data_IF_512080361823
#
_entry.id   IF_512080361823
#
_cell.length_a   1.000
_cell.length_b   1.000
_cell.length_c   1.000
_cell.angle_alpha   90.00
_cell.angle_beta   90.00
_cell.angle_gamma   90.00
#
_symmetry.space_group_name_H-M   'P 1'
#
loop_
_entity.id
_entity.type
_entity.pdbx_description
1 polymer ?
#
# COMPACT_ATOMS: atom_id res chain seq x y z
N UNK A 1 1.13 -2.80 3.95
CA UNK A 1 0.30 -1.81 2.84
C UNK A 1 -0.08 -3.08 1.77
N UNK A 2 0.91 -3.60 1.41
CA UNK A 2 0.78 -4.34 0.48
C UNK A 2 -0.34 -5.65 0.07
N UNK A 3 -0.23 -6.80 1.69
CA UNK A 3 -0.85 -7.30 1.61
C UNK A 3 -2.68 -6.48 2.17
N UNK A 4 -2.53 -5.49 2.42
CA UNK A 4 -3.66 -4.74 2.80
C UNK A 4 -4.24 -4.77 1.44
N UNK A 5 -3.83 -4.11 0.47
CA UNK A 5 -3.71 -3.92 -0.85
C UNK A 5 -4.30 -4.79 -1.76
N UNK A 6 -3.88 -6.28 -1.44
CA UNK A 6 -4.21 -7.22 -1.87
C UNK A 6 -5.31 -8.13 -1.28
N UNK A 7 -5.93 -8.10 -0.05
CA UNK A 7 -7.29 -7.97 0.64
C UNK A 7 -8.31 -6.81 -0.37
N UNK A 8 -8.11 -5.76 -0.29
CA UNK A 8 -8.96 -4.97 -1.12
C UNK A 8 -9.28 -5.51 -2.68
N UNK A 9 -8.32 -5.74 -3.13
CA UNK A 9 -8.67 -6.47 -4.69
C UNK A 9 -9.71 -7.84 -4.50
N UNK A 10 -9.29 -8.67 -3.50
CA UNK A 10 -10.28 -9.65 -2.86
C UNK A 10 -11.27 -9.33 -2.60
N UNK A 11 -12.02 -8.46 -1.82
CA UNK A 11 -13.42 -7.73 -1.44
C UNK A 11 -13.90 -7.46 -3.11
N UNK A 12 -13.25 -6.69 -3.91
CA UNK A 12 -13.95 -6.52 -5.19
C UNK A 12 -13.74 -7.64 -6.12
N UNK A 13 -13.26 -9.28 -6.12
CA UNK A 13 -13.25 -10.27 -6.30
C UNK A 13 -12.46 -10.54 -7.48
N UNK A 14 -11.15 -9.32 -7.24
CA UNK A 14 -10.09 -9.47 -7.90
C UNK A 14 -8.65 -10.57 -7.40
N UNK A 15 -7.89 -11.07 -8.13
CA UNK A 15 -6.96 -11.57 -7.42
C UNK A 15 -5.66 -11.61 -8.30
N UNK A 16 -4.48 -10.41 -7.78
CA UNK A 16 -3.48 -10.73 -8.98
C UNK A 16 -2.85 -11.97 -9.06
N UNK A 17 -2.33 -12.19 -10.19
CA UNK A 17 -1.41 -13.52 -10.35
C UNK A 17 0.23 -12.58 -9.89
N UNK A 18 0.95 -14.02 -8.92
CA UNK A 18 2.26 -13.48 -8.75
C UNK A 18 3.15 -13.51 -9.82
N UNK A 19 3.74 -12.52 -10.65
CA UNK A 19 4.36 -12.52 -11.34
C UNK A 19 5.40 -11.50 -10.99
N UNK A 20 6.95 -11.10 -11.41
CA UNK A 20 7.51 -10.18 -11.54
C UNK A 20 6.87 -8.51 -11.82
N UNK A 21 6.79 -7.77 -11.16
CA UNK A 21 6.08 -6.28 -11.06
C UNK A 21 4.58 -6.66 -10.48
N UNK A 22 4.15 -7.49 -10.11
CA UNK A 22 2.74 -7.44 -9.85
C UNK A 22 2.32 -6.22 -8.58
N UNK A 23 3.42 -5.77 -7.99
CA UNK A 23 3.15 -5.02 -6.75
C UNK A 23 2.30 -4.00 -7.12
N UNK A 24 2.84 -3.26 -8.29
CA UNK A 24 2.34 -2.10 -9.29
C UNK A 24 1.11 -2.69 -9.89
N UNK A 25 0.74 -3.49 -10.07
CA UNK A 25 -0.67 -4.16 -10.18
C UNK A 25 -1.75 -3.70 -8.92
N UNK A 26 -1.44 -4.26 -8.32
CA UNK A 26 -2.11 -4.51 -7.08
C UNK A 26 -2.04 -2.98 -6.48
N UNK A 27 -0.44 -2.04 -6.82
CA UNK A 27 -1.20 -0.25 -6.47
C UNK A 27 -1.60 0.42 -7.43
N UNK A 28 -1.65 0.45 -8.64
CA UNK A 28 -2.71 0.78 -9.45
C UNK A 28 -4.38 0.62 -9.12
N UNK A 29 -4.59 -0.90 -9.03
CA UNK A 29 -5.67 -1.40 -8.81
C UNK A 29 -6.27 -0.34 -7.22
N UNK A 30 -6.07 -0.19 -6.53
CA UNK A 30 -6.12 0.37 -5.03
C UNK A 30 -6.50 2.01 -5.52
N UNK A 31 -5.33 2.54 -6.42
CA UNK A 31 -5.74 3.76 -6.82
C UNK A 31 -6.84 4.23 -7.32
N UNK A 32 -7.07 3.47 -8.43
CA UNK A 32 -8.61 3.59 -9.36
C UNK A 32 -9.60 3.45 -8.80
N UNK A 33 -9.95 3.02 -7.68
CA UNK A 33 -10.99 2.76 -6.64
C UNK A 33 -11.35 3.73 -5.29
N UNK A 34 -9.99 3.67 -5.01
CA UNK A 34 -9.95 4.39 -3.97
C UNK A 34 -10.39 5.98 -3.83
N UNK A 35 -10.96 6.73 -2.64
CA UNK A 35 -11.70 7.88 -2.93
C UNK A 35 -9.83 8.76 -3.27
N UNK A 36 -10.40 9.84 -4.32
CA UNK A 36 -9.39 10.58 -4.65
C UNK A 36 -8.01 11.28 -3.43
N UNK A 37 -9.43 11.98 -2.61
CA UNK A 37 -9.34 12.37 -1.08
C UNK A 37 -8.07 11.51 -0.54
N UNK A 38 -7.44 10.66 -0.66
CA UNK A 38 -6.45 9.62 -0.72
C UNK A 38 -5.18 9.16 -1.43
N UNK A 39 -5.23 10.15 -2.61
CA UNK A 39 -4.11 9.31 -4.13
C UNK A 39 -2.98 9.88 -2.99
N UNK A 40 -2.60 11.10 -2.10
CA UNK A 40 -1.46 10.96 -1.22
C UNK A 40 -1.16 9.65 -0.54
N UNK A 41 -1.96 9.30 0.28
CA UNK A 41 -1.19 8.43 0.72
C UNK A 41 -1.03 6.92 0.11
N UNK A 42 -2.02 6.47 -0.71
CA UNK A 42 -0.89 5.53 -2.16
C UNK A 42 0.04 6.12 -2.73
N UNK A 43 0.77 7.38 -2.61
CA UNK A 43 1.87 7.58 -3.07
C UNK A 43 2.82 7.87 -2.00
N UNK A 44 2.75 7.96 -0.70
CA UNK A 44 3.22 7.65 0.36
C UNK A 44 3.61 6.08 0.38
N UNK A 45 2.98 5.45 0.35
CA UNK A 45 2.95 4.02 0.34
C UNK A 45 3.83 3.58 -0.57
N UNK A 46 3.71 3.61 -1.82
CA UNK A 46 4.44 3.57 -2.66
C UNK A 46 6.35 3.92 -2.90
N UNK A 47 6.41 5.01 -2.47
CA UNK A 47 7.73 5.33 -2.21
C UNK A 47 8.15 4.79 -0.44
N UNK A 48 7.44 4.35 0.31
CA UNK A 48 7.93 3.28 1.00
C UNK A 48 7.68 2.14 0.73
N UNK A 49 7.23 1.48 -0.30
CA UNK A 49 7.92 0.30 -0.83
C UNK A 49 9.26 0.30 -1.45
N UNK A 50 9.09 1.28 -1.87
CA UNK A 50 10.52 1.53 -2.52
C UNK A 50 11.94 1.54 -2.16
N UNK A 51 11.58 2.45 -0.67
CA UNK A 51 13.06 2.54 0.53
C UNK A 51 13.22 1.19 0.90
N UNK A 52 11.85 0.83 1.43
CA UNK A 52 12.24 -0.70 2.28
C UNK A 52 12.48 -1.77 1.02
N UNK A 53 12.52 -1.45 -0.40
CA UNK A 53 13.26 -2.10 -1.14
C UNK A 53 14.82 -1.84 -0.96
N UNK A 54 15.41 -0.40 -1.25
CA UNK A 54 16.67 -0.04 -1.22
C UNK A 54 17.07 -0.63 0.36
N UNK A 55 16.50 -0.35 1.30
CA UNK A 55 16.89 -1.18 2.87
C UNK A 55 17.76 -1.90 2.78
N UNK A 56 16.72 -3.02 2.43
CA UNK A 56 17.03 -4.70 1.98
C UNK A 56 18.49 -5.04 1.29
N UNK A 57 18.49 -4.59 -0.26
CA UNK A 57 19.00 -4.74 -0.77
C UNK A 57 20.02 -3.84 -1.36
N UNK A 58 20.23 -2.78 -0.82
CA UNK A 58 21.34 -1.89 -1.26
C UNK A 58 21.83 -1.29 0.18
N UNK A 59 23.43 -1.84 -0.41
CA UNK A 59 24.57 -0.98 1.43
C UNK A 59 24.65 0.45 1.61
N UNK A 60 23.64 1.12 1.13
CA UNK A 60 23.53 2.77 0.91
C UNK A 60 22.01 3.04 1.97
N UNK A 61 21.10 1.65 2.08
CA UNK A 61 19.98 2.20 2.39
C UNK A 61 19.79 2.32 4.31
N UNK A 62 20.48 3.72 4.15
CA UNK A 62 19.94 4.30 5.92
C UNK A 62 17.91 4.62 5.94
N UNK A 63 18.20 4.40 7.61
CA UNK A 63 16.51 4.04 7.77
C UNK A 63 16.69 4.88 9.00
N UNK A 64 16.17 5.96 9.39
CA UNK A 64 16.00 6.82 10.74
C UNK A 64 15.22 6.02 11.56
N UNK A 65 15.34 6.49 12.89
CA UNK A 65 14.51 5.46 13.83
C UNK A 65 12.81 6.91 13.30
N UNK A 66 13.03 7.80 13.05
CA UNK A 66 11.79 8.62 12.78
C UNK A 66 11.48 8.28 11.39
N UNK A 67 11.69 7.61 10.33
CA UNK A 67 11.37 7.59 9.59
C UNK A 67 10.28 6.13 9.37
N UNK A 68 11.55 5.22 10.78
CA UNK A 68 10.34 3.65 10.87
C UNK A 68 9.28 4.20 11.75
N UNK A 69 9.42 5.72 12.76
CA UNK A 69 7.72 5.74 13.16
C UNK A 69 6.73 6.41 11.98
N UNK A 70 7.35 7.18 11.36
CA UNK A 70 6.13 7.66 10.14
C UNK A 70 5.92 5.98 8.81
N UNK A 71 6.65 5.45 8.82
CA UNK A 71 6.35 3.96 8.08
C UNK A 71 5.33 3.35 8.72
N UNK A 72 5.71 3.32 9.93
CA UNK A 72 4.32 2.87 10.92
C UNK A 72 2.89 3.67 10.92
N UNK A 73 3.02 4.83 11.38
CA UNK A 73 1.84 5.32 11.26
C UNK A 73 1.02 5.56 10.03
N UNK A 74 1.84 5.86 8.96
CA UNK A 74 1.38 5.86 7.11
C UNK A 74 0.74 4.23 7.56
N UNK A 75 1.37 3.20 7.53
CA UNK A 75 0.57 1.91 7.47
C UNK A 75 -0.49 1.81 8.27
N UNK A 76 -0.74 2.38 9.32
CA UNK A 76 -1.91 2.13 10.22
C UNK A 76 -3.13 3.24 9.50
N UNK A 77 -2.80 4.24 9.25
CA UNK A 77 -3.70 5.04 8.26
C UNK A 77 -4.11 4.87 7.30
N UNK A 78 -3.22 4.06 5.90
CA UNK A 78 -3.35 2.88 5.10
C UNK A 78 -4.43 1.70 4.93
N UNK A 79 -3.94 1.21 6.73
CA UNK A 79 -4.97 0.21 7.00
C UNK A 79 -6.24 0.56 7.15
N UNK A 80 -6.38 1.45 7.96
CA UNK A 80 -8.10 2.70 8.32
C UNK A 80 -8.84 2.75 7.22
N UNK A 81 -8.01 3.23 6.17
CA UNK A 81 -8.24 4.31 4.87
C UNK A 81 -9.55 2.82 3.92
N UNK A 82 -8.48 1.75 4.09
CA UNK A 82 -8.75 0.35 3.31
C UNK A 82 -9.99 0.13 4.18
N UNK A 83 -9.85 -0.77 5.22
CA UNK A 83 -11.09 -0.68 6.00
C UNK A 83 -12.60 -0.15 5.58
N UNK A 84 -12.47 1.27 6.10
CA UNK A 84 -13.36 2.10 6.11
C UNK A 84 -14.20 2.25 4.36
N UNK A 85 -13.33 1.89 3.55
CA UNK A 85 -14.02 1.82 1.64
C UNK A 85 -14.21 0.15 1.44
N UNK A 86 -13.87 -0.63 2.51
CA UNK A 86 -14.45 -2.40 2.10
C UNK A 86 -15.82 -2.63 3.05
N UNK A 87 -15.65 -1.57 4.35
CA UNK A 87 -16.81 -1.29 4.76
C UNK A 87 -18.02 -0.85 4.33
N UNK A 88 -18.10 0.28 3.46
CA UNK A 88 -19.00 1.06 2.94
C UNK A 88 -19.60 -0.07 1.64
N UNK A 89 -18.90 -0.77 1.19
CA UNK A 89 -18.90 -1.28 -0.11
C UNK A 89 -20.41 -2.45 0.70
N UNK A 90 -21.46 -1.99 0.17
CA UNK A 90 -22.81 -2.94 0.55
C UNK A 90 -22.86 -4.12 -0.59
N UNK A 91 -23.13 -5.47 -0.41
CA UNK A 91 -23.25 -6.57 -1.32
C UNK A 91 -23.77 -6.47 -2.69
#
# INVERSE_FOLDING_TARGET
MLKVSLGFMFSHGFRARSQPGHHIAIIEFVRARIHKKHAGLITVFDRLRRKRNLALYDDTGFVSHHDAEQALETARNYLGVIRTDIAMQKP
#
